data_IF_354994050434
#
_entry.id   IF_354994050434
#
_cell.length_a   1.000
_cell.length_b   1.000
_cell.length_c   1.000
_cell.angle_alpha   90.00
_cell.angle_beta   90.00
_cell.angle_gamma   90.00
#
_symmetry.space_group_name_H-M   'P 1'
#
loop_
_entity.id
_entity.type
_entity.pdbx_description
1 polymer ?
#
# COMPACT_ATOMS: atom_id res chain seq x y z
N UNK A 1 -1.72 -8.06 -16.71
CA UNK A 1 -1.19 -7.89 -15.89
C UNK A 1 -1.66 -9.18 -14.85
N UNK A 2 -0.39 -10.39 -14.46
CA UNK A 2 -0.66 -11.22 -13.47
C UNK A 2 0.01 -10.35 -12.09
N UNK A 3 -1.71 -10.20 -11.58
CA UNK A 3 -1.38 -9.17 -9.82
C UNK A 3 -0.89 -10.11 -9.01
N UNK A 4 -0.17 -9.63 -7.86
CA UNK A 4 -0.27 -10.78 -6.73
C UNK A 4 -1.54 -11.04 -6.20
N UNK A 5 -1.41 -12.31 -5.16
CA UNK A 5 -2.78 -11.89 -4.68
C UNK A 5 -3.39 -10.75 -3.23
N UNK A 6 -2.42 -10.08 -3.08
CA UNK A 6 -2.59 -8.84 -2.66
C UNK A 6 -3.47 -7.83 -3.05
N UNK A 7 -2.50 -7.74 -4.43
CA UNK A 7 -3.32 -6.46 -5.20
C UNK A 7 -4.44 -6.60 -5.82
N UNK A 8 -4.64 -8.45 -6.05
CA UNK A 8 -6.38 -8.72 -6.28
C UNK A 8 -6.74 -8.22 -5.76
N UNK A 9 -6.39 -8.40 -4.15
CA UNK A 9 -7.94 -7.84 -3.22
C UNK A 9 -7.96 -6.61 -2.36
N UNK A 10 -6.67 -6.02 -2.45
CA UNK A 10 -6.72 -4.66 -1.80
C UNK A 10 -6.36 -3.70 -2.54
N UNK A 11 -5.84 -3.73 -3.96
CA UNK A 11 -5.22 -2.97 -4.98
C UNK A 11 -3.67 -2.24 -3.99
N UNK A 12 -3.30 -3.23 -2.90
CA UNK A 12 -1.98 -3.32 -2.12
C UNK A 12 -1.24 -4.34 -2.59
N UNK A 13 -0.14 -4.15 -2.44
CA UNK A 13 1.28 -4.85 -2.58
C UNK A 13 2.09 -4.28 -1.41
N UNK A 14 1.61 -5.05 0.27
CA UNK A 14 3.09 -4.58 0.97
C UNK A 14 4.33 -5.56 0.47
N UNK A 15 5.20 -4.82 1.11
CA UNK A 15 6.68 -5.15 1.49
C UNK A 15 6.65 -5.87 2.47
N UNK A 16 7.21 -6.97 2.70
CA UNK A 16 7.04 -7.78 4.13
C UNK A 16 8.79 -7.94 4.36
N UNK A 17 9.19 -7.23 3.41
CA UNK A 17 11.04 -7.82 4.12
C UNK A 17 11.23 -6.54 4.70
N UNK A 18 11.06 -5.37 4.97
CA UNK A 18 11.40 -4.38 5.86
C UNK A 18 10.84 -3.98 7.11
N UNK A 19 10.96 -4.44 8.00
CA UNK A 19 10.09 -4.80 9.09
C UNK A 19 10.09 -3.29 10.05
N UNK A 20 11.08 -2.35 9.30
CA UNK A 20 11.48 -0.37 10.55
C UNK A 20 10.22 0.09 9.82
N UNK A 21 9.77 0.16 9.12
CA UNK A 21 8.47 0.85 8.32
C UNK A 21 7.80 0.04 7.26
N UNK A 22 6.56 0.63 7.00
CA UNK A 22 5.50 -0.17 6.37
C UNK A 22 5.75 0.59 5.25
N UNK A 23 6.22 -0.12 4.30
CA UNK A 23 6.08 0.23 2.67
C UNK A 23 5.78 -0.48 1.77
N UNK A 24 5.41 -0.03 0.53
CA UNK A 24 4.77 -1.27 -0.31
C UNK A 24 4.24 -0.20 -1.87
N UNK A 25 3.14 -0.91 -2.58
CA UNK A 25 3.13 -0.62 -3.76
C UNK A 25 1.27 -0.27 -3.71
N UNK A 26 0.84 0.44 -4.44
CA UNK A 26 -0.60 1.24 -4.53
C UNK A 26 -0.98 0.47 -5.59
N UNK A 27 -1.72 -0.30 -6.40
CA UNK A 27 -1.91 -0.75 -7.76
C UNK A 27 -3.10 -0.07 -8.55
N UNK A 28 -3.25 1.04 -9.21
CA UNK A 28 -4.20 0.69 -10.09
C UNK A 28 -4.71 0.25 -11.26
N UNK A 29 -5.32 -0.66 -11.36
CA UNK A 29 -5.58 -1.70 -12.55
C UNK A 29 -6.45 -1.10 -13.46
N UNK A 30 -6.96 0.15 -13.22
CA UNK A 30 -7.72 0.75 -14.55
C UNK A 30 -7.01 1.97 -15.01
N UNK A 31 -5.88 2.36 -13.94
CA UNK A 31 -4.59 3.09 -15.18
C UNK A 31 -3.13 2.65 -15.61
N UNK A 32 -3.37 1.40 -15.30
CA UNK A 32 -2.17 0.64 -15.19
C UNK A 32 -1.05 1.27 -14.72
N UNK A 33 -0.98 1.64 -13.61
CA UNK A 33 -0.13 2.39 -12.71
C UNK A 33 0.22 1.94 -11.28
N UNK A 34 1.42 2.01 -10.98
CA UNK A 34 1.57 1.76 -9.39
C UNK A 34 2.30 2.27 -8.92
N UNK A 35 1.88 3.06 -7.86
CA UNK A 35 2.40 4.20 -6.88
C UNK A 35 3.18 3.81 -5.63
N UNK A 36 4.54 3.81 -5.02
CA UNK A 36 4.61 3.01 -3.88
C UNK A 36 4.44 4.17 -2.93
N UNK A 37 4.26 3.85 -1.73
CA UNK A 37 4.07 4.47 -0.03
C UNK A 37 5.43 3.82 0.62
N UNK A 38 5.67 4.83 1.16
CA UNK A 38 6.69 4.67 2.50
C UNK A 38 6.41 5.35 3.70
N UNK A 39 5.97 4.80 5.23
CA UNK A 39 5.07 5.07 6.06
C UNK A 39 6.40 4.76 7.30
N UNK A 40 7.22 6.00 7.70
CA UNK A 40 7.71 5.32 9.19
C UNK A 40 6.82 5.27 10.03
N UNK A 41 7.13 4.01 11.07
CA UNK A 41 6.30 3.81 12.11
C UNK A 41 6.47 4.26 13.27
N UNK A 42 7.37 5.21 13.52
CA UNK A 42 8.01 6.02 14.58
C UNK A 42 7.30 7.39 14.67
N UNK A 43 6.36 7.88 13.43
CA UNK A 43 5.59 8.75 13.29
C UNK A 43 4.56 9.07 13.58
N UNK A 44 4.15 7.62 12.77
CA UNK A 44 2.42 7.68 12.76
C UNK A 44 2.27 6.14 13.35
N UNK A 45 1.12 5.84 13.76
CA UNK A 45 0.45 4.88 13.94
C UNK A 45 0.31 4.02 13.01
N UNK A 46 0.11 2.79 12.95
CA UNK A 46 -0.49 1.82 11.70
C UNK A 46 -1.74 2.32 11.36
N UNK A 47 -2.96 2.63 12.16
CA UNK A 47 -3.68 3.02 12.50
C UNK A 47 -3.88 4.03 10.89
N UNK A 48 -3.44 5.11 11.16
CA UNK A 48 -3.17 6.38 10.68
C UNK A 48 -2.72 6.09 9.00
N UNK A 49 -1.66 5.23 9.31
CA UNK A 49 -1.42 4.90 7.81
C UNK A 49 -2.46 4.26 6.76
N UNK A 50 -3.10 3.02 7.58
CA UNK A 50 -4.02 1.98 7.37
C UNK A 50 -5.19 2.95 6.71
N UNK A 51 -5.56 3.94 7.32
CA UNK A 51 -6.44 4.93 6.91
C UNK A 51 -6.25 6.19 5.98
N UNK A 52 -4.91 6.38 5.64
CA UNK A 52 -4.59 6.88 4.93
C UNK A 52 -4.32 6.56 3.49
N UNK A 53 -3.85 5.30 3.49
CA UNK A 53 -3.70 4.39 2.19
C UNK A 53 -4.91 3.88 2.06
N UNK A 54 -5.99 3.70 2.75
CA UNK A 54 -7.37 3.26 2.08
C UNK A 54 -8.29 4.19 1.59
N UNK A 55 -7.95 5.71 2.60
CA UNK A 55 -8.71 6.68 1.69
C UNK A 55 -7.92 7.15 0.35
N UNK A 56 -6.91 6.79 -0.02
CA UNK A 56 -6.13 6.40 -1.72
C UNK A 56 -7.02 5.85 -2.50
N UNK A 57 -7.19 4.90 -1.80
CA UNK A 57 -7.90 3.63 -2.49
C UNK A 57 -9.30 4.03 -3.16
N UNK A 58 -9.55 4.57 -2.11
CA UNK A 58 -11.13 4.76 -1.85
C UNK A 58 -11.70 5.79 -2.85
N UNK A 59 -10.64 6.97 -3.23
CA UNK A 59 -11.01 7.90 -4.07
C UNK A 59 -10.90 7.92 -5.78
#
# INVERSE_FOLDING_TARGET
>A
MVLSMYASVTNIVPNLDEHSKISGYIVEKDKDAVEKFEYDTSKMTALDICNGIWKIISE
#
